data_IF_951781976620
#
_entry.id   IF_951781976620
#
_cell.length_a   1.000
_cell.length_b   1.000
_cell.length_c   1.000
_cell.angle_alpha   90.00
_cell.angle_beta   90.00
_cell.angle_gamma   90.00
#
_symmetry.space_group_name_H-M   'P 1'
#
loop_
_entity.id
_entity.type
_entity.pdbx_description
1 polymer ?
#
# COMPACT_ATOMS: atom_id res chain seq x y z
N UNK A 1 9.09 -5.64 16.04
CA UNK A 1 8.74 -6.36 14.80
C UNK A 1 9.26 -8.07 15.14
N UNK A 2 9.38 -8.63 16.66
CA UNK A 2 9.48 -10.00 16.90
C UNK A 2 8.16 -10.69 16.31
N UNK A 3 7.06 -10.46 16.81
CA UNK A 3 5.70 -10.93 16.32
C UNK A 3 5.43 -11.25 15.34
N UNK A 4 6.04 -10.18 14.17
CA UNK A 4 5.58 -10.45 13.05
C UNK A 4 6.93 -11.33 12.42
N UNK A 5 8.22 -11.30 12.98
CA UNK A 5 9.52 -12.16 12.39
C UNK A 5 9.20 -13.37 13.08
N UNK A 6 8.72 -13.96 14.11
CA UNK A 6 7.51 -14.64 14.87
C UNK A 6 7.17 -15.87 14.13
N UNK A 7 6.25 -14.80 12.98
CA UNK A 7 4.83 -15.44 12.86
C UNK A 7 3.60 -15.67 13.33
N UNK A 8 4.00 -14.75 14.23
CA UNK A 8 2.53 -14.73 15.60
C UNK A 8 1.58 -13.56 15.48
N UNK A 9 1.82 -12.89 14.01
CA UNK A 9 1.33 -11.68 13.47
C UNK A 9 1.16 -11.80 12.27
N UNK A 10 -0.09 -11.89 11.51
CA UNK A 10 0.11 -11.56 10.18
C UNK A 10 -0.79 -10.25 9.63
N UNK A 11 0.18 -8.72 9.72
CA UNK A 11 0.06 -7.70 9.22
C UNK A 11 -0.57 -7.46 7.91
N UNK A 12 0.02 -8.12 7.06
CA UNK A 12 -0.74 -8.51 5.63
C UNK A 12 -2.20 -8.38 5.49
N UNK A 13 -2.78 -9.20 5.73
CA UNK A 13 -4.11 -10.17 6.13
C UNK A 13 -4.89 -8.53 6.36
N UNK A 14 -4.29 -7.16 7.34
CA UNK A 14 -5.20 -6.57 7.52
C UNK A 14 -5.33 -5.16 6.21
N UNK A 15 -4.42 -5.70 5.14
CA UNK A 15 -4.57 -4.83 3.97
C UNK A 15 -5.82 -5.13 3.12
N UNK A 16 -6.58 -4.18 2.85
CA UNK A 16 -7.56 -4.31 2.10
C UNK A 16 -7.28 -3.42 0.43
N UNK A 17 -6.20 -3.22 0.14
CA UNK A 17 -5.59 -2.38 -1.45
C UNK A 17 -4.27 -2.13 -1.72
N UNK A 18 -3.74 -1.91 -2.20
CA UNK A 18 -2.45 -1.42 -2.88
C UNK A 18 -2.54 -0.48 -3.92
N UNK A 19 -1.58 1.00 -3.37
CA UNK A 19 -1.86 1.81 -4.51
C UNK A 19 -0.67 2.11 -4.91
N UNK A 20 -0.36 2.97 -5.95
CA UNK A 20 0.96 3.43 -6.22
C UNK A 20 0.66 4.88 -5.13
N UNK A 21 2.15 5.29 -4.89
CA UNK A 21 1.87 6.59 -4.19
C UNK A 21 1.37 8.02 -4.79
N UNK A 22 1.35 7.88 -6.02
CA UNK A 22 0.72 8.77 -7.19
C UNK A 22 -1.02 9.21 -6.91
N UNK A 23 -1.54 7.65 -5.89
CA UNK A 23 -2.96 7.84 -6.03
C UNK A 23 -3.30 7.79 -4.67
N UNK A 24 -2.76 8.82 -3.86
CA UNK A 24 -2.75 9.09 -2.45
C UNK A 24 -4.53 9.27 -1.97
N UNK A 25 -4.88 10.28 -2.77
CA UNK A 25 -6.37 11.09 -2.89
C UNK A 25 -7.50 9.37 -3.02
N UNK A 26 -7.06 8.61 -3.62
CA UNK A 26 -8.03 7.37 -4.01
C UNK A 26 -8.05 6.49 -3.16
N UNK A 27 -6.55 6.41 -2.30
CA UNK A 27 -6.47 5.55 -0.67
C UNK A 27 -7.20 6.45 -0.22
N UNK A 28 -6.92 7.54 0.38
CA UNK A 28 -7.75 8.35 1.34
C UNK A 28 -9.47 8.17 1.43
N UNK A 29 -10.00 8.68 0.13
CA UNK A 29 -11.27 8.15 0.16
C UNK A 29 -11.67 6.63 0.11
N UNK A 30 -11.16 5.46 -0.19
CA UNK A 30 -11.50 4.20 0.40
C UNK A 30 -11.70 3.71 1.78
N UNK A 31 -10.30 4.49 2.29
CA UNK A 31 -10.19 4.73 3.62
C UNK A 31 -11.10 5.68 4.22
N UNK A 32 -11.84 6.88 3.60
CA UNK A 32 -12.51 7.40 4.12
C UNK A 32 -14.00 6.94 4.15
N UNK A 33 -14.47 6.28 3.45
CA UNK A 33 -15.81 5.99 3.21
C UNK A 33 -15.94 4.33 3.96
N UNK A 34 -15.02 4.09 4.52
CA UNK A 34 -15.20 2.78 5.62
C UNK A 34 -14.60 1.60 4.40
N UNK A 35 -14.71 1.82 2.69
CA UNK A 35 -15.05 0.42 2.33
C UNK A 35 -13.43 -0.04 2.53
N UNK A 36 -12.33 0.13 2.90
CA UNK A 36 -10.98 -0.33 3.32
C UNK A 36 -10.71 -0.60 4.74
N UNK A 37 -9.51 -1.78 5.08
CA UNK A 37 -9.53 -1.28 6.81
C UNK A 37 -8.28 -0.83 6.63
N UNK A 38 -7.19 -0.90 5.65
CA UNK A 38 -5.82 -0.79 5.36
C UNK A 38 -5.41 -0.60 4.12
N UNK A 39 -4.77 0.92 3.39
CA UNK A 39 -4.37 0.96 2.56
C UNK A 39 -2.91 1.03 2.77
N UNK A 40 -2.19 0.38 1.68
CA UNK A 40 -0.86 0.32 1.54
C UNK A 40 -0.16 1.09 0.18
N UNK A 41 0.55 1.82 0.06
CA UNK A 41 0.99 2.89 -0.72
C UNK A 41 2.79 2.62 -1.03
N UNK A 42 2.71 1.95 -2.21
CA UNK A 42 4.12 1.92 -2.81
C UNK A 42 4.27 3.16 -3.67
N UNK A 43 6.08 3.19 -3.60
CA UNK A 43 6.89 4.05 -4.05
C UNK A 43 6.64 3.86 -5.26
N UNK A 44 6.80 5.21 -6.29
CA UNK A 44 6.92 5.05 -7.93
C UNK A 44 8.11 4.41 -8.24
N UNK A 45 8.39 3.18 -8.92
CA UNK A 45 9.48 2.68 -9.38
C UNK A 45 10.13 4.06 -10.08
N UNK A 46 11.11 3.99 -9.93
CA UNK A 46 12.08 5.29 -10.70
C UNK A 46 12.51 4.93 -11.70
N UNK A 47 12.40 3.81 -12.04
CA UNK A 47 13.24 3.00 -13.40
C UNK A 47 12.21 2.88 -14.94
N UNK A 48 11.24 3.18 -14.56
CA UNK A 48 10.65 2.90 -15.88
C UNK A 48 10.63 3.99 -16.55
N UNK A 49 11.33 5.21 -16.11
CA UNK A 49 11.36 6.32 -17.40
C UNK A 49 12.51 6.60 -18.05
N UNK A 50 13.46 5.28 -18.12
CA UNK A 50 15.00 5.40 -18.39
C UNK A 50 14.40 4.92 -20.03
N UNK A 51 13.26 5.14 -20.92
CA UNK A 51 12.81 4.17 -22.07
C UNK A 51 12.07 5.37 -23.29
N UNK A 52 12.35 6.67 -23.03
CA UNK A 52 11.59 8.00 -24.33
C UNK A 52 12.81 9.02 -23.93
N UNK A 53 13.84 8.29 -24.98
CA UNK A 53 14.55 8.99 -25.89
C UNK A 53 13.95 9.01 -27.20
#
# INVERSE_FOLDING_TARGET
>A
MQLMADGLVNAEALVTKIYDISKWDEAYQHLKSGEGIKALLKPLDLDENEGEN
#
